data_IF_156950996739
#
_entry.id   IF_156950996739
#
_cell.length_a   1.000
_cell.length_b   1.000
_cell.length_c   1.000
_cell.angle_alpha   90.00
_cell.angle_beta   90.00
_cell.angle_gamma   90.00
#
_symmetry.space_group_name_H-M   'P 1'
#
loop_
_entity.id
_entity.type
_entity.pdbx_description
1 polymer ?
#
# COMPACT_ATOMS: atom_id res chain seq x y z
N UNK A 1 0.62 3.26 -0.85
CA UNK A 1 -1.32 3.01 -0.34
C UNK A 1 -1.20 3.77 -1.95
N UNK A 2 -2.35 3.19 -2.60
CA UNK A 2 -2.72 3.85 -3.78
C UNK A 2 -3.85 4.95 -3.63
N UNK A 3 -3.94 5.12 -2.95
CA UNK A 3 -4.94 6.30 -2.17
C UNK A 3 -4.14 7.94 -1.95
N UNK A 4 -2.79 7.49 -1.63
CA UNK A 4 -1.65 8.59 -1.10
C UNK A 4 -1.32 9.61 -2.16
N UNK A 5 -1.31 10.61 -1.42
CA UNK A 5 -0.79 11.81 -2.02
C UNK A 5 0.31 11.24 -3.37
N UNK A 6 0.32 12.36 -4.58
CA UNK A 6 1.24 12.10 -5.79
C UNK A 6 2.53 12.65 -4.95
N UNK A 7 2.51 13.60 -4.36
CA UNK A 7 4.08 14.25 -3.88
C UNK A 7 4.75 12.87 -3.16
N UNK A 8 3.78 12.30 -2.37
CA UNK A 8 4.83 10.90 -1.32
C UNK A 8 5.22 10.00 -2.41
N UNK A 9 4.81 9.35 -3.25
CA UNK A 9 5.18 8.66 -4.33
C UNK A 9 6.04 9.12 -5.13
N UNK A 10 6.19 10.74 -5.77
CA UNK A 10 7.11 10.82 -6.25
C UNK A 10 8.24 11.40 -5.26
N UNK A 11 8.76 11.13 -4.44
CA UNK A 11 9.16 11.36 -3.20
C UNK A 11 10.62 10.14 -3.08
N UNK A 12 9.77 9.09 -3.22
CA UNK A 12 9.80 7.92 -2.70
C UNK A 12 9.63 6.67 -3.67
N UNK A 13 10.30 6.65 -5.09
CA UNK A 13 9.66 5.80 -6.28
C UNK A 13 10.20 4.78 -5.71
N UNK A 14 11.26 4.24 -4.92
CA UNK A 14 11.52 2.36 -4.74
C UNK A 14 10.38 2.14 -4.21
N UNK A 15 9.43 3.08 -3.10
CA UNK A 15 8.67 2.23 -2.19
C UNK A 15 7.53 1.17 -3.03
N UNK A 16 6.95 0.22 -2.53
CA UNK A 16 6.18 -0.20 -3.13
C UNK A 16 4.72 0.02 -2.72
N UNK A 17 3.81 0.72 -3.46
CA UNK A 17 2.75 0.87 -3.40
C UNK A 17 1.50 0.06 -3.37
N UNK A 18 1.84 -0.65 -2.43
CA UNK A 18 0.48 -1.43 -2.52
C UNK A 18 -1.10 -0.55 -2.30
N UNK A 19 -2.06 -1.26 -2.39
CA UNK A 19 -3.63 -0.50 -2.92
C UNK A 19 -4.34 0.27 -1.97
N UNK A 20 -5.99 0.53 -1.82
CA UNK A 20 -6.19 1.43 -1.26
C UNK A 20 -7.30 1.06 0.29
N UNK A 21 -7.19 1.99 0.79
CA UNK A 21 -7.79 1.84 2.18
C UNK A 21 -8.94 1.69 2.13
N UNK A 22 -10.11 2.09 1.13
CA UNK A 22 -11.45 1.75 0.81
C UNK A 22 -11.33 0.05 0.06
N UNK A 23 -10.18 -0.33 0.37
CA UNK A 23 -10.37 -1.58 -0.47
C UNK A 23 -9.77 -2.94 0.65
N UNK A 24 -9.54 -2.43 1.63
CA UNK A 24 -8.87 -2.95 3.14
C UNK A 24 -7.40 -3.34 2.90
N UNK A 25 -6.64 -2.64 2.05
CA UNK A 25 -5.79 -3.10 1.13
C UNK A 25 -4.39 -3.67 2.24
N UNK A 26 -4.19 -2.66 3.40
CA UNK A 26 -3.55 -3.23 4.59
C UNK A 26 -3.79 -4.45 5.36
N UNK A 27 -4.37 -4.92 5.59
CA UNK A 27 -4.80 -6.26 6.64
C UNK A 27 -4.48 -7.53 5.53
N UNK A 28 -5.24 -6.80 4.14
CA UNK A 28 -5.05 -8.07 3.28
C UNK A 28 -3.39 -8.24 3.05
N UNK A 29 -2.82 -7.59 2.73
CA UNK A 29 -1.81 -7.29 2.65
C UNK A 29 -0.86 -7.91 3.84
N UNK A 30 -1.13 -7.86 4.89
CA UNK A 30 -0.56 -8.42 6.19
C UNK A 30 -0.46 -9.94 6.89
N UNK A 31 -1.84 -10.38 6.23
CA UNK A 31 -2.49 -11.72 5.90
C UNK A 31 -2.15 -12.37 5.05
N UNK A 32 -2.13 -11.72 4.07
CA UNK A 32 -0.65 -12.31 2.48
C UNK A 32 0.36 -12.60 4.08
N UNK A 33 1.50 -11.75 4.46
CA UNK A 33 2.58 -11.80 4.74
C UNK A 33 2.83 -12.88 5.60
N UNK A 34 1.90 -12.64 6.90
CA UNK A 34 1.89 -13.67 7.80
C UNK A 34 0.87 -14.87 8.16
N UNK A 35 -0.19 -14.47 7.64
CA UNK A 35 -1.21 -15.66 7.75
C UNK A 35 -1.60 -16.84 6.90
N UNK A 36 -0.74 -17.12 5.56
CA UNK A 36 -0.76 -18.14 4.71
C UNK A 36 -0.84 -19.23 4.46
#
# INVERSE_FOLDING_TARGET
MGSAHQRLKDLHPELEVIGTNADDAVPHYLRKLYLS
#
